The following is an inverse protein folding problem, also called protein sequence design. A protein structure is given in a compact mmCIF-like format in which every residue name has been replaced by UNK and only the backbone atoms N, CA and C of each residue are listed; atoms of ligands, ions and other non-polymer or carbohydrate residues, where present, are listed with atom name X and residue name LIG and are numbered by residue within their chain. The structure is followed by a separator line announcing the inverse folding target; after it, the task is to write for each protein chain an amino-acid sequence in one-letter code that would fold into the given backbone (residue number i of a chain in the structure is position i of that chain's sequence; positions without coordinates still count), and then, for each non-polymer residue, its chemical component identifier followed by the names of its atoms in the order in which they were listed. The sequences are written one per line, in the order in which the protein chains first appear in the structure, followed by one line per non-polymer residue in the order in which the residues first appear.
data_IF_787314840152
#
_entry.id   IF_787314840152
#
_cell.length_a   1.000
_cell.length_b   1.000
_cell.length_c   1.000
_cell.angle_alpha   90.00
_cell.angle_beta   90.00
_cell.angle_gamma   90.00
#
_symmetry.space_group_name_H-M   'P 1'
#
loop_
_entity.id
_entity.type
_entity.pdbx_description
1 polymer ?
#
# COMPACT_ATOMS: atom_id res chain seq x y z
N UNK A 1 92.41 -11.03 -5.59
CA UNK A 1 93.29 -10.69 -6.55
C UNK A 1 92.68 -9.83 -7.42
N UNK A 2 92.67 -8.40 -7.49
CA UNK A 2 92.96 -7.65 -8.91
C UNK A 2 91.74 -7.87 -9.74
N UNK A 3 91.65 -6.28 -10.54
CA UNK A 3 92.09 -4.77 -10.09
C UNK A 3 90.77 -4.41 -11.46
N UNK A 4 90.46 -3.21 -11.18
CA UNK A 4 90.75 -1.92 -11.69
C UNK A 4 89.34 -1.68 -12.86
N UNK A 5 88.89 -0.54 -12.23
CA UNK A 5 88.08 -0.04 -13.29
C UNK A 5 89.22 1.08 -14.30
N UNK A 6 88.37 2.00 -15.09
CA UNK A 6 87.63 2.81 -15.47
C UNK A 6 87.51 2.92 -17.51
N UNK A 7 86.07 4.03 -16.91
CA UNK A 7 85.80 4.65 -18.72
C UNK A 7 84.65 5.04 -18.69
N UNK A 8 84.76 6.72 -18.89
CA UNK A 8 84.02 7.62 -19.15
C UNK A 8 82.92 7.17 -20.08
N UNK A 9 81.78 7.93 -20.83
CA UNK A 9 81.37 9.05 -21.18
C UNK A 9 79.79 9.19 -21.38
N UNK A 10 79.03 10.31 -20.91
CA UNK A 10 78.55 11.59 -21.77
C UNK A 10 77.78 10.61 -23.14
N UNK A 11 76.24 11.09 -22.77
CA UNK A 11 75.17 11.11 -23.37
C UNK A 11 73.61 11.71 -23.09
N UNK A 12 73.23 13.04 -22.70
CA UNK A 12 72.49 13.49 -22.32
C UNK A 12 71.48 13.05 -23.55
N UNK A 13 69.83 12.21 -23.35
CA UNK A 13 68.97 12.55 -24.03
C UNK A 13 67.96 12.61 -22.97
N UNK A 14 67.11 13.69 -22.79
CA UNK A 14 66.02 13.91 -22.64
C UNK A 14 64.77 13.62 -23.17
N UNK A 15 64.30 12.53 -22.69
CA UNK A 15 62.95 12.06 -23.11
C UNK A 15 61.70 12.37 -21.74
N UNK A 16 61.13 13.24 -22.10
CA UNK A 16 59.74 13.38 -21.37
C UNK A 16 58.80 12.23 -20.96
N UNK A 17 58.55 11.53 -20.12
CA UNK A 17 57.79 10.78 -19.91
C UNK A 17 56.68 11.27 -19.34
N UNK A 18 55.46 11.52 -20.08
CA UNK A 18 54.18 11.24 -20.29
C UNK A 18 53.34 10.28 -19.04
N UNK A 19 53.54 10.65 -17.48
CA UNK A 19 52.60 9.84 -17.71
C UNK A 19 51.10 10.16 -17.77
N UNK A 20 50.57 9.67 -18.27
CA UNK A 20 49.09 9.33 -18.30
C UNK A 20 48.60 8.32 -17.04
N UNK A 21 48.18 9.51 -16.03
CA UNK A 21 47.73 8.69 -15.21
C UNK A 21 46.20 8.24 -15.49
N UNK A 22 46.66 6.67 -15.33
CA UNK A 22 44.91 6.22 -15.22
C UNK A 22 44.53 5.94 -14.07
N UNK A 23 43.33 6.77 -14.06
CA UNK A 23 42.49 6.76 -13.03
C UNK A 23 41.04 6.05 -13.32
N UNK A 24 41.21 4.58 -13.01
CA UNK A 24 40.43 4.27 -12.95
C UNK A 24 39.01 4.37 -12.61
N UNK A 25 37.78 4.22 -12.48
CA UNK A 25 36.85 4.84 -12.20
C UNK A 25 36.25 4.76 -10.86
N UNK A 26 36.46 5.96 -10.61
CA UNK A 26 35.59 6.28 -9.04
C UNK A 26 34.50 5.34 -8.62
N UNK A 27 34.68 4.52 -7.68
CA UNK A 27 33.51 4.04 -7.11
C UNK A 27 32.37 4.95 -6.58
N UNK A 28 30.75 4.66 -7.10
CA UNK A 28 29.90 5.88 -7.53
C UNK A 28 29.21 5.38 -5.95
N UNK A 29 29.33 6.79 -4.89
CA UNK A 29 28.54 6.18 -4.03
C UNK A 29 27.50 5.85 -3.85
N UNK A 30 27.06 4.41 -2.86
CA UNK A 30 25.40 3.79 -3.00
C UNK A 30 24.69 4.83 -2.63
N UNK A 31 24.00 5.33 -3.69
CA UNK A 31 22.36 6.00 -3.88
C UNK A 31 21.97 5.69 -2.16
N UNK A 32 22.15 7.06 -1.31
CA UNK A 32 21.42 7.08 -0.44
C UNK A 32 20.17 6.94 -0.41
N UNK A 33 19.33 5.67 0.12
CA UNK A 33 17.87 4.89 0.19
C UNK A 33 17.55 5.93 1.15
N UNK A 34 16.47 6.81 0.41
CA UNK A 34 15.44 8.10 0.84
C UNK A 34 14.75 7.40 2.10
N UNK A 35 15.52 8.12 3.39
CA UNK A 35 14.91 7.82 4.96
C UNK A 35 13.17 8.51 4.80
N UNK A 36 12.28 7.04 4.82
CA UNK A 36 10.83 7.40 4.58
C UNK A 36 10.43 8.15 5.90
N UNK A 37 9.73 9.11 5.55
CA UNK A 37 9.25 9.61 6.88
C UNK A 37 8.52 8.58 7.93
N UNK A 38 8.31 9.30 8.54
CA UNK A 38 6.89 8.43 9.87
C UNK A 38 5.96 8.18 9.52
N UNK A 39 5.33 8.86 8.79
CA UNK A 39 3.62 8.71 8.01
C UNK A 39 3.93 7.51 7.21
N UNK A 40 4.88 7.94 5.90
CA UNK A 40 5.11 6.55 5.18
C UNK A 40 4.93 5.81 5.41
N UNK A 41 6.29 5.13 6.60
CA UNK A 41 6.20 3.90 7.45
C UNK A 41 5.17 3.35 8.31
N UNK A 42 4.06 4.61 8.63
CA UNK A 42 2.90 3.93 9.12
C UNK A 42 1.90 3.61 8.25
N UNK A 43 1.89 4.40 6.70
CA UNK A 43 1.34 3.98 5.70
C UNK A 43 1.76 2.35 5.12
N UNK A 44 2.61 2.09 5.48
CA UNK A 44 3.45 0.94 4.74
C UNK A 44 2.94 -0.12 5.49
N UNK A 45 3.03 -0.16 7.00
CA UNK A 45 2.87 -1.24 7.40
C UNK A 45 1.17 -1.55 7.97
N UNK A 46 0.43 -0.46 7.67
CA UNK A 46 -1.12 -0.37 7.58
C UNK A 46 -1.41 -1.23 6.51
N UNK A 47 -0.74 -0.84 4.93
CA UNK A 47 -0.79 -1.78 3.85
C UNK A 47 -0.39 -3.73 4.32
N UNK A 48 1.13 -3.27 4.92
CA UNK A 48 1.05 -4.82 4.86
C UNK A 48 -0.23 -5.49 6.23
N UNK A 49 -0.28 -5.18 6.83
CA UNK A 49 -1.53 -5.26 7.69
C UNK A 49 -2.99 -5.69 7.34
N UNK A 50 -3.03 -4.60 6.13
CA UNK A 50 -4.58 -5.04 5.18
C UNK A 50 -4.26 -6.56 4.82
N UNK A 51 -3.03 -6.62 4.57
CA UNK A 51 -3.07 -8.06 3.72
C UNK A 51 -3.10 -8.95 4.28
N UNK A 52 -2.32 -9.17 5.42
CA UNK A 52 -1.89 -10.03 6.50
C UNK A 52 -3.88 -10.76 7.21
N UNK A 53 -4.32 -9.22 7.36
CA UNK A 53 -5.62 -9.99 7.87
C UNK A 53 -6.65 -9.93 6.80
N UNK A 54 -6.58 -9.64 5.40
CA UNK A 54 -7.54 -10.06 4.09
C UNK A 54 -7.10 -12.03 3.97
N UNK A 55 -5.41 -12.10 4.43
CA UNK A 55 -5.35 -13.79 4.00
C UNK A 55 -5.83 -14.44 5.24
N UNK A 56 -5.72 -13.78 6.44
CA UNK A 56 -5.82 -15.17 7.50
C UNK A 56 -6.99 -14.41 8.77
N UNK A 57 -7.76 -13.83 8.23
CA UNK A 57 -8.52 -12.99 9.08
C UNK A 57 -8.37 -11.93 10.59
N UNK A 58 -9.02 -11.55 11.10
CA UNK A 58 -8.59 -11.08 12.37
C UNK A 58 -7.93 -11.81 13.47
N UNK A 59 -8.71 -13.19 13.62
CA UNK A 59 -8.32 -14.28 14.84
C UNK A 59 -6.74 -15.17 14.46
N UNK A 60 -7.02 -15.29 13.10
CA UNK A 60 -5.92 -16.03 12.23
C UNK A 60 -4.22 -15.24 12.16
N UNK A 61 -4.58 -13.93 11.86
CA UNK A 61 -3.24 -12.98 12.14
C UNK A 61 -2.90 -12.75 13.15
N UNK A 62 -1.32 -12.75 13.17
CA UNK A 62 -0.30 -12.65 14.37
C UNK A 62 0.62 -11.33 13.79
N UNK A 63 0.51 -10.40 14.54
CA UNK A 63 1.56 -9.17 14.60
C UNK A 63 2.68 -9.27 14.00
N UNK A 64 3.36 -10.57 14.56
CA UNK A 64 4.64 -11.18 13.97
C UNK A 64 4.75 -11.21 12.66
N UNK A 65 3.48 -11.26 11.95
CA UNK A 65 3.83 -11.56 10.72
C UNK A 65 3.32 -10.38 9.59
N UNK A 66 2.17 -9.58 10.60
CA UNK A 66 2.37 -8.32 9.63
C UNK A 66 4.12 -7.30 10.14
N UNK A 67 4.49 -7.43 11.01
CA UNK A 67 5.82 -7.21 11.44
C UNK A 67 6.74 -7.41 10.00
N UNK A 68 6.73 -8.73 9.89
CA UNK A 68 7.49 -9.52 8.86
C UNK A 68 7.25 -8.73 7.42
N UNK A 69 5.92 -8.77 7.38
CA UNK A 69 5.15 -8.42 6.11
C UNK A 69 5.82 -6.89 5.35
N UNK A 70 5.81 -6.15 6.71
CA UNK A 70 6.16 -4.18 6.80
C UNK A 70 7.56 -4.02 7.14
N UNK A 71 8.62 -5.32 6.73
CA UNK A 71 9.87 -5.19 7.29
C UNK A 71 10.18 -4.30 8.52
N UNK A 72 9.45 -3.92 9.27
CA UNK A 72 9.56 -3.58 10.81
C UNK A 72 9.56 -4.79 12.28
N UNK A 73 10.43 -4.23 12.99
CA UNK A 73 10.00 -4.75 14.29
C UNK A 73 9.02 -4.86 15.07
N UNK A 74 8.47 -6.51 15.20
CA UNK A 74 7.17 -6.43 16.50
C UNK A 74 6.71 -5.35 17.53
N UNK A 75 8.03 -5.47 18.40
CA UNK A 75 7.96 -4.08 19.21
C UNK A 75 7.92 -2.49 18.67
N UNK A 76 7.92 -2.58 17.05
CA UNK A 76 7.43 -1.31 16.60
C UNK A 76 5.95 -0.78 15.84
N UNK A 77 5.70 -2.38 15.70
CA UNK A 77 3.80 -2.35 15.63
C UNK A 77 3.56 -1.98 17.09
N UNK A 78 3.63 -2.37 18.09
CA UNK A 78 3.40 -2.58 18.87
C UNK A 78 3.45 -0.57 19.83
N UNK A 79 4.23 -0.38 19.73
CA UNK A 79 5.04 1.43 19.66
C UNK A 79 4.09 2.55 19.07
N UNK A 80 3.44 1.96 17.49
CA UNK A 80 2.12 2.29 16.61
C UNK A 80 1.03 2.18 17.57
N UNK A 81 0.82 0.99 17.52
CA UNK A 81 -0.67 0.71 17.81
C UNK A 81 -0.84 -0.65 19.26
N UNK A 82 -1.35 -0.06 20.03
CA UNK A 82 -1.42 -0.75 21.83
C UNK A 82 -1.74 -2.39 21.38
N UNK A 83 -2.52 -2.82 20.63
CA UNK A 83 -3.03 -3.80 20.21
C UNK A 83 -3.40 -4.20 19.04
N UNK A 84 -3.50 -5.35 18.68
CA UNK A 84 -3.82 -6.28 17.70
C UNK A 84 -5.10 -5.61 17.16
N UNK A 85 -6.19 -4.99 18.15
CA UNK A 85 -7.36 -4.79 17.42
C UNK A 85 -7.39 -3.02 17.10
N UNK A 86 -6.60 -2.55 17.75
CA UNK A 86 -6.37 -0.97 17.24
C UNK A 86 -5.80 -1.00 16.25
N UNK A 87 -4.66 -1.61 15.19
CA UNK A 87 -4.48 -2.09 14.25
C UNK A 87 -5.19 -2.30 13.19
N UNK A 88 -6.06 -3.30 13.81
CA UNK A 88 -7.51 -3.62 13.08
C UNK A 88 -8.07 -2.53 12.50
N UNK A 89 -8.50 -2.11 13.40
CA UNK A 89 -9.26 -0.69 13.42
C UNK A 89 -8.71 0.60 12.20
N UNK A 90 -7.56 0.84 12.72
CA UNK A 90 -6.70 1.54 12.15
C UNK A 90 -6.50 1.22 10.44
N UNK A 91 -6.57 -0.12 10.51
CA UNK A 91 -6.64 -0.55 9.05
C UNK A 91 -7.83 -0.65 8.41
N UNK A 92 -9.22 -0.72 9.11
CA UNK A 92 -10.43 -0.05 8.64
C UNK A 92 -10.66 1.27 8.51
N UNK A 93 -10.08 2.42 9.01
CA UNK A 93 -10.25 3.57 8.80
C UNK A 93 -9.59 3.87 7.37
N UNK A 94 -8.24 3.36 7.41
CA UNK A 94 -7.55 3.59 6.20
C UNK A 94 -8.09 3.13 4.47
N UNK A 95 -8.56 2.26 4.98
CA UNK A 95 -8.98 1.47 3.96
C UNK A 95 -10.17 1.89 3.43
N UNK A 96 -11.00 2.85 4.75
CA UNK A 96 -12.42 3.33 4.11
C UNK A 96 -12.22 4.32 3.74
N UNK A 97 -11.25 5.29 4.34
CA UNK A 97 -10.58 6.56 3.56
C UNK A 97 -10.41 6.41 2.21
N UNK A 98 -9.68 5.23 1.78
CA UNK A 98 -9.40 5.13 0.55
C UNK A 98 -10.27 4.86 -0.71
N UNK A 99 -11.14 4.33 -0.10
CA UNK A 99 -12.65 3.76 -1.15
C UNK A 99 -13.56 5.16 -0.98
N UNK A 100 -13.37 6.10 -0.19
CA UNK A 100 -14.43 7.01 0.19
C UNK A 100 -13.35 8.27 -0.89
N UNK A 101 -12.49 8.00 -1.10
CA UNK A 101 -11.57 9.19 -1.92
C UNK A 101 -11.63 8.55 -3.92
N UNK A 102 -11.95 7.56 -3.84
CA UNK A 102 -11.77 7.24 -4.85
C UNK A 102 -13.39 7.14 -5.57
N UNK A 103 -14.52 7.41 -4.65
CA UNK A 103 -15.53 7.39 -5.31
C UNK A 103 -15.78 8.88 -5.30
N UNK A 104 -15.58 9.62 -4.46
CA UNK A 104 -15.51 11.21 -4.59
C UNK A 104 -14.38 11.53 -5.98
N UNK A 105 -13.50 10.93 -5.69
CA UNK A 105 -12.73 11.48 -7.22
C UNK A 105 -13.90 11.29 -7.97
N UNK A 106 -14.38 10.16 -8.67
CA UNK A 106 -15.05 9.15 -9.30
C UNK A 106 -16.60 10.48 -9.85
N UNK A 107 -16.71 10.62 -8.50
CA UNK A 107 -18.22 11.61 -8.37
C UNK A 107 -17.60 13.22 -9.08
N UNK A 108 -16.84 13.74 -8.19
CA UNK A 108 -15.93 14.80 -8.90
C UNK A 108 -15.77 15.10 -10.61
N UNK A 109 -15.47 13.84 -11.26
CA UNK A 109 -14.70 13.84 -12.70
C UNK A 109 -16.30 13.96 -13.91
N UNK A 110 -17.54 13.61 -13.19
CA UNK A 110 -18.63 13.65 -13.95
C UNK A 110 -18.73 14.84 -14.67
N UNK A 111 -19.47 14.57 -15.73
CA UNK A 111 -19.26 15.92 -16.56
C UNK A 111 -20.94 15.28 -17.54
N UNK A 112 -21.87 16.80 -17.59
CA UNK A 112 -23.16 16.19 -18.89
C UNK A 112 -23.93 15.24 -18.29
N UNK A 113 -24.29 14.29 -18.96
CA UNK A 113 -25.00 13.18 -19.05
C UNK A 113 -24.61 12.10 -18.53
N UNK A 114 -23.59 11.94 -17.92
CA UNK A 114 -22.02 11.00 -17.42
C UNK A 114 -23.49 9.88 -15.74
N UNK A 115 -23.50 9.12 -16.16
CA UNK A 115 -24.29 7.95 -15.17
C UNK A 115 -23.87 8.10 -14.04
N UNK A 116 -23.85 8.91 -12.96
CA UNK A 116 -23.60 8.73 -11.82
C UNK A 116 -23.15 6.87 -11.24
N UNK A 117 -24.00 6.29 -11.26
CA UNK A 117 -24.31 4.90 -10.90
C UNK A 117 -22.98 4.32 -11.03
N UNK A 118 -22.95 4.56 -13.03
CA UNK A 118 -21.91 3.70 -13.34
C UNK A 118 -20.57 3.96 -13.48
N UNK A 119 -20.14 5.11 -13.02
CA UNK A 119 -19.06 6.18 -12.68
C UNK A 119 -18.54 5.54 -11.08
N UNK A 120 -19.01 4.86 -10.23
CA UNK A 120 -19.06 4.59 -9.20
C UNK A 120 -18.71 3.46 -8.98
N UNK A 121 -19.85 2.04 -9.84
CA UNK A 121 -19.60 1.58 -10.40
C UNK A 121 -17.83 0.94 -10.85
N UNK A 122 -17.35 1.77 -11.75
CA UNK A 122 -15.95 1.44 -12.43
C UNK A 122 -15.25 1.92 -11.78
N UNK A 123 -15.47 3.30 -10.51
CA UNK A 123 -14.50 3.07 -9.52
C UNK A 123 -14.38 1.78 -8.27
N UNK A 124 -15.12 1.14 -8.18
CA UNK A 124 -15.52 0.21 -7.46
C UNK A 124 -14.27 -0.78 -8.06
N UNK A 125 -14.78 -1.05 -9.15
CA UNK A 125 -14.09 -2.38 -10.39
C UNK A 125 -12.51 -1.94 -10.21
N UNK A 126 -12.32 -0.52 -10.15
CA UNK A 126 -10.56 -0.40 -10.41
C UNK A 126 -9.90 -0.83 -8.86
N UNK A 127 -11.07 -0.40 -7.90
CA UNK A 127 -10.43 -0.59 -6.41
C UNK A 127 -9.90 -2.24 -6.49
N UNK A 128 -11.36 -3.53 -6.97
CA UNK A 128 -11.27 -4.53 -7.15
C UNK A 128 -9.95 -5.33 -7.98
N UNK A 129 -9.83 -4.51 -9.23
CA UNK A 129 -8.69 -4.60 -10.19
C UNK A 129 -6.94 -4.53 -9.53
N UNK A 130 -6.89 -3.00 -9.15
CA UNK A 130 -5.45 -3.16 -8.50
C UNK A 130 -5.52 -3.45 -6.50
N UNK A 131 -6.26 -3.62 -5.77
CA UNK A 131 -6.40 -3.37 -4.65
C UNK A 131 -7.07 -4.76 -3.84
N UNK A 132 -7.24 -5.70 -4.60
CA UNK A 132 -7.89 -7.26 -4.15
C UNK A 132 -8.01 -7.18 -2.63
N UNK A 133 -6.80 -6.85 -1.90
CA UNK A 133 -6.73 -7.03 -0.42
C UNK A 133 -7.64 -6.23 0.64
N UNK A 134 -7.48 -4.60 -0.04
CA UNK A 134 -8.04 -3.76 0.92
C UNK A 134 -9.74 -4.53 0.31
N UNK A 135 -10.30 -5.11 -0.34
CA UNK A 135 -11.85 -5.19 -0.85
C UNK A 135 -11.75 -6.88 -0.20
N UNK A 136 -10.97 -7.81 -0.10
CA UNK A 136 -11.28 -8.96 0.66
C UNK A 136 -11.18 -8.72 2.53
N UNK A 137 -10.18 -7.51 2.30
CA UNK A 137 -10.71 -7.03 4.26
C UNK A 137 -11.69 -6.54 4.76
N UNK A 138 -12.84 -6.04 3.43
CA UNK A 138 -13.75 -5.57 4.09
C UNK A 138 -14.53 -6.42 4.51
N UNK A 139 -14.65 -8.21 3.80
CA UNK A 139 -15.23 -9.20 4.28
C UNK A 139 -14.80 -9.28 5.59
N UNK A 140 -13.32 -9.46 6.10
CA UNK A 140 -12.82 -9.61 6.89
C UNK A 140 -13.35 -8.91 8.30
N UNK A 141 -13.58 -7.54 8.04
CA UNK A 141 -14.30 -6.81 8.97
C UNK A 141 -15.24 -6.97 9.61
N UNK A 142 -16.52 -7.23 8.43
CA UNK A 142 -17.55 -7.18 8.87
C UNK A 142 -17.69 -8.79 9.70
N UNK A 143 -16.85 -9.27 9.54
CA UNK A 143 -16.83 -10.74 9.78
C UNK A 143 -16.27 -10.75 11.54
N UNK A 144 -15.54 -10.02 11.37
CA UNK A 144 -14.97 -9.39 13.03
C UNK A 144 -15.78 -8.82 13.80
N UNK A 145 -16.47 -7.63 12.94
CA UNK A 145 -17.73 -7.00 13.92
C UNK A 145 -18.88 -7.94 14.25
N UNK A 146 -19.31 -8.86 13.15
CA UNK A 146 -20.28 -9.81 13.37
C UNK A 146 -20.01 -10.19 15.27
N UNK A 147 -18.82 -10.92 15.43
CA UNK A 147 -18.00 -12.04 16.39
C UNK A 147 -17.68 -10.96 18.14
N UNK A 148 -17.13 -9.52 17.10
CA UNK A 148 -17.26 -8.70 18.57
C UNK A 148 -17.50 -7.28 18.93
N UNK A 149 -18.05 -6.96 19.55
CA UNK A 149 -18.86 -5.62 19.87
C UNK A 149 -18.13 -4.29 19.69
N UNK A 150 -16.72 -4.75 20.34
CA UNK A 150 -15.45 -3.77 20.28
C UNK A 150 -15.18 -3.56 19.43
N UNK A 151 -15.32 -3.94 17.88
CA UNK A 151 -15.28 -4.05 16.66
C UNK A 151 -16.13 -3.74 15.79
N UNK A 152 -17.41 -3.98 16.26
CA UNK A 152 -18.48 -4.05 15.50
C UNK A 152 -19.48 -2.65 15.52
N UNK A 153 -18.87 -1.35 16.97
CA UNK A 153 -19.51 -0.20 17.23
C UNK A 153 -18.10 0.91 16.08
N UNK A 154 -17.18 0.68 15.96
CA UNK A 154 -16.31 1.50 15.10
C UNK A 154 -16.49 1.19 13.62
N UNK A 155 -16.98 -0.19 13.12
CA UNK A 155 -16.74 -0.49 11.61
C UNK A 155 -18.32 0.21 11.42
N UNK A 156 -19.00 -0.20 11.92
CA UNK A 156 -20.64 0.12 11.67
C UNK A 156 -21.09 1.66 11.74
N UNK A 157 -19.96 2.59 12.47
CA UNK A 157 -20.09 3.85 12.53
C UNK A 157 -19.67 4.36 11.44
N UNK A 158 -18.64 3.90 10.68
CA UNK A 158 -17.73 4.19 9.60
C UNK A 158 -18.60 3.84 8.14
N UNK A 159 -19.47 2.96 8.78
CA UNK A 159 -20.11 2.67 7.49
C UNK A 159 -21.35 3.52 7.14
N UNK A 160 -21.93 4.00 8.51
CA UNK A 160 -22.56 4.90 8.38
C UNK A 160 -22.15 6.13 8.27
N UNK A 161 -21.25 6.63 8.31
CA UNK A 161 -21.06 7.97 7.73
C UNK A 161 -20.50 8.16 6.41
N UNK A 162 -19.98 6.89 5.95
CA UNK A 162 -20.20 7.24 3.88
C UNK A 162 -21.05 7.06 3.63
N UNK A 163 -22.16 6.25 3.87
CA UNK A 163 -23.58 6.75 3.29
C UNK A 163 -24.01 7.92 3.33
N UNK A 164 -24.12 8.50 4.96
CA UNK A 164 -24.30 9.78 4.76
C UNK A 164 -23.78 10.94 4.11
N UNK A 165 -22.47 10.26 3.98
CA UNK A 165 -21.80 11.72 3.26
C UNK A 165 -22.07 11.76 1.59
N UNK A 166 -21.84 10.28 1.21
CA UNK A 166 -22.45 9.88 0.18
C UNK A 166 -23.96 10.66 -0.40
N UNK A 167 -25.17 10.77 0.56
CA UNK A 167 -26.30 11.52 0.69
C UNK A 167 -26.22 13.19 0.99
N UNK A 168 -25.43 14.03 1.54
CA UNK A 168 -24.78 15.17 1.41
C UNK A 168 -24.33 15.60 0.24
N UNK A 169 -23.64 14.42 -0.17
CA UNK A 169 -23.36 14.64 -1.60
C UNK A 169 -24.33 15.05 -3.07
N UNK A 170 -25.74 14.71 -2.67
CA UNK A 170 -26.71 14.68 -3.27
C UNK A 170 -27.05 13.37 -4.30
N UNK A 171 -26.38 12.54 -3.76
CA UNK A 171 -26.50 11.08 -3.95
C UNK A 171 -28.19 10.43 -3.34
N UNK A 172 -29.19 10.05 -4.39
CA UNK A 172 -30.33 9.81 -3.80
C UNK A 172 -30.16 8.24 -2.64
N UNK A 173 -30.68 8.45 -1.67
CA UNK A 173 -30.32 7.13 -0.90
C UNK A 173 -30.48 5.77 -0.85
N UNK A 174 -31.29 5.56 -2.14
CA UNK A 174 -31.79 4.48 -2.85
C UNK A 174 -30.57 3.81 -3.58
N UNK A 175 -29.92 5.19 -4.61
CA UNK A 175 -28.73 5.04 -5.80
C UNK A 175 -27.92 3.85 -4.37
N UNK A 176 -27.06 5.13 -3.69
CA UNK A 176 -26.45 5.10 -2.54
C UNK A 176 -26.50 3.71 -1.81
N UNK A 177 -27.58 3.05 -1.52
CA UNK A 177 -27.73 1.41 -1.02
C UNK A 177 -27.51 0.92 -1.63
N UNK A 178 -27.84 0.64 -3.40
CA UNK A 178 -28.29 0.11 -4.49
C UNK A 178 -26.44 -0.40 -4.56
N UNK A 179 -25.38 0.73 -4.92
CA UNK A 179 -23.79 0.25 -4.97
C UNK A 179 -23.51 -0.17 -3.65
N UNK A 180 -23.49 0.38 -2.88
CA UNK A 180 -23.44 -0.58 -1.18
C UNK A 180 -23.85 -2.08 -1.67
N UNK A 181 -24.88 -2.22 -2.00
CA UNK A 181 -25.32 -4.46 -2.28
C UNK A 181 -24.42 -5.04 -3.25
N UNK A 182 -24.46 -3.97 -4.56
CA UNK A 182 -23.56 -4.93 -5.01
C UNK A 182 -22.52 -4.77 -4.89
N UNK A 183 -21.61 -3.57 -4.53
CA UNK A 183 -20.15 -3.85 -3.87
C UNK A 183 -19.95 -4.80 -2.84
N UNK A 184 -20.54 -5.13 -1.67
CA UNK A 184 -20.98 -6.03 -1.32
C UNK A 184 -20.90 -7.60 -1.96
N UNK A 185 -21.83 -7.97 -2.82
CA UNK A 185 -21.92 -8.50 -3.26
C UNK A 185 -20.56 -8.82 -4.46
N UNK A 186 -19.75 -7.86 -4.80
CA UNK A 186 -18.64 -7.98 -5.74
C UNK A 186 -17.68 -8.61 -4.41
N UNK A 187 -18.02 -7.93 -2.97
CA UNK A 187 -16.30 -8.39 -2.42
C UNK A 187 -16.72 -10.08 -2.00
N UNK A 188 -17.78 -10.82 -2.00
CA UNK A 188 -18.23 -12.12 -1.67
C UNK A 188 -17.66 -12.82 -2.98
N UNK A 189 -18.08 -12.28 -4.05
CA UNK A 189 -17.45 -12.87 -5.70
C UNK A 189 -16.07 -13.23 -5.43
N UNK A 190 -15.49 -12.36 -5.31
CA UNK A 190 -14.11 -11.89 -5.01
C UNK A 190 -13.09 -13.17 -3.86
N UNK A 191 -14.35 -12.86 -2.79
CA UNK A 191 -13.38 -13.93 -1.47
C UNK A 191 -13.92 -15.21 -2.25
N UNK A 192 -15.00 -15.89 -2.69
CA UNK A 192 -15.36 -17.14 -3.17
C UNK A 192 -14.40 -17.41 -4.53
N UNK A 193 -13.56 -16.50 -5.61
CA UNK A 193 -13.20 -16.65 -6.51
C UNK A 193 -14.40 -17.44 -7.58
N UNK A 194 -15.45 -16.35 -7.39
CA UNK A 194 -16.28 -16.79 -8.65
C UNK A 194 -16.40 -16.48 -10.07
N UNK A 195 -16.52 -17.20 -10.68
CA UNK A 195 -16.38 -16.40 -12.13
C UNK A 195 -16.87 -15.36 -12.45
N UNK A 196 -16.35 -14.33 -13.52
CA UNK A 196 -16.83 -12.97 -14.00
C UNK A 196 -18.25 -12.95 -13.98
N UNK A 197 -19.42 -14.15 -14.88
CA UNK A 197 -20.14 -13.56 -14.70
C UNK A 197 -21.63 -13.33 -13.76
N UNK A 198 -20.74 -14.41 -12.33
CA UNK A 198 -21.17 -13.78 -10.77
C UNK A 198 -20.66 -12.50 -10.21
N UNK A 199 -19.90 -11.37 -11.26
CA UNK A 199 -19.53 -10.37 -10.72
C UNK A 199 -20.55 -9.55 -11.00
N UNK A 200 -21.17 -8.54 -9.90
CA UNK A 200 -22.18 -7.69 -9.88
C UNK A 200 -21.67 -6.19 -10.97
N UNK A 201 -20.33 -6.56 -10.86
CA UNK A 201 -19.56 -5.22 -11.19
C UNK A 201 -18.66 -5.61 -12.39
N UNK A 202 -18.42 -4.68 -14.16
CA UNK A 202 -18.04 -5.17 -14.84
C UNK A 202 -18.82 -4.38 -16.00
#
# INVERSE_FOLDING_TARGET
MATFAPGRASGRNNAAFDQESDAGPVPEKPKRTRRLSAQERRADLLEAAVIEFAESGYHGTRTADIAARAGVSQPYVYALFPDKRALFLACHDWTTERIKEALEKASADLSGDDDVEQALDRAYQRLFDERPHQVLFQVQAHAAAAADPAIREPVRRRFIELVELSERNGAPRELVLRHVARSMLGNVALALDLPPEYRPIG
#
